data_IF_643708026452
#
_entry.id   IF_643708026452
#
_cell.length_a   1.000
_cell.length_b   1.000
_cell.length_c   1.000
_cell.angle_alpha   90.00
_cell.angle_beta   90.00
_cell.angle_gamma   90.00
#
_symmetry.space_group_name_H-M   'P 1'
#
loop_
_entity.id
_entity.type
_entity.pdbx_description
1 polymer ?
#
# COMPACT_ATOMS: atom_id res chain seq x y z
N UNK A 1 -6.13 5.98 17.84
CA UNK A 1 -6.83 6.30 17.02
C UNK A 1 -6.33 5.78 15.05
N UNK A 2 -7.15 5.39 14.35
CA UNK A 2 -6.61 5.70 12.56
C UNK A 2 -6.05 7.10 12.61
N UNK A 3 -5.04 7.21 12.23
CA UNK A 3 -4.17 8.70 11.58
C UNK A 3 -5.19 8.64 10.08
N UNK A 4 -5.49 9.85 10.05
CA UNK A 4 -6.59 10.13 9.10
C UNK A 4 -5.40 11.14 8.05
N UNK A 5 -5.59 11.01 7.04
CA UNK A 5 -5.03 12.04 5.52
C UNK A 5 -6.07 12.79 4.85
N UNK A 6 -5.66 13.93 4.81
CA UNK A 6 -6.10 14.99 3.96
C UNK A 6 -6.28 14.25 2.71
N UNK A 7 -7.71 14.25 1.52
CA UNK A 7 -8.22 13.61 0.59
C UNK A 7 -7.85 14.96 -0.45
N UNK A 8 -6.70 15.70 -0.25
CA UNK A 8 -6.72 16.64 -1.20
C UNK A 8 -5.27 17.30 -0.91
N UNK A 9 -4.59 16.89 0.04
CA UNK A 9 -2.77 17.52 0.14
C UNK A 9 -1.90 16.03 0.83
N UNK A 10 -2.52 15.16 0.85
CA UNK A 10 -2.03 14.16 1.63
C UNK A 10 -1.34 14.60 3.41
N UNK A 11 -1.56 15.48 3.47
CA UNK A 11 -1.46 16.06 5.14
C UNK A 11 -1.89 15.15 6.40
N UNK A 12 -1.40 14.37 6.89
CA UNK A 12 -1.96 13.98 8.43
C UNK A 12 -2.72 15.13 8.94
N UNK A 13 -3.68 14.54 9.56
CA UNK A 13 -4.67 14.71 10.21
C UNK A 13 -5.06 14.72 11.69
N UNK A 14 -5.11 15.41 12.30
CA UNK A 14 -6.00 15.18 14.20
C UNK A 14 -7.05 16.14 14.25
N UNK A 15 -8.30 16.02 14.80
CA UNK A 15 -9.00 16.42 14.75
C UNK A 15 -9.28 18.20 14.90
N UNK A 16 -8.02 18.86 15.34
CA UNK A 16 -7.97 20.37 15.20
C UNK A 16 -8.31 20.88 13.92
N UNK A 17 -7.27 19.88 12.78
CA UNK A 17 -7.26 20.01 11.63
C UNK A 17 -8.21 19.29 10.45
N UNK A 18 -9.15 18.99 11.27
CA UNK A 18 -10.65 18.89 10.13
C UNK A 18 -10.85 19.82 9.64
N UNK A 19 -11.54 19.98 8.35
CA UNK A 19 -12.09 20.86 7.55
C UNK A 19 -13.60 20.83 8.03
N UNK A 20 -14.77 21.88 7.60
CA UNK A 20 -15.63 22.52 7.82
C UNK A 20 -16.83 21.81 6.78
N UNK A 21 -17.80 21.44 7.21
CA UNK A 21 -18.89 21.44 6.31
C UNK A 21 -20.10 22.70 6.34
N UNK A 22 -20.88 23.25 5.79
CA UNK A 22 -22.11 23.90 5.71
C UNK A 22 -22.23 24.68 6.64
N UNK A 23 -22.57 23.67 7.73
CA UNK A 23 -23.39 23.48 8.71
C UNK A 23 -22.21 23.77 10.57
N UNK A 24 -21.17 24.00 9.64
CA UNK A 24 -19.81 23.72 10.98
C UNK A 24 -19.52 22.61 11.53
N UNK A 25 -20.03 21.44 10.86
CA UNK A 25 -19.82 19.74 11.34
C UNK A 25 -18.17 19.65 10.68
N UNK A 26 -17.37 18.96 11.05
CA UNK A 26 -16.26 18.82 11.20
C UNK A 26 -16.36 17.23 9.79
N UNK A 27 -14.86 18.42 8.96
CA UNK A 27 -14.97 17.09 7.15
C UNK A 27 -13.74 16.54 8.07
N UNK A 28 -14.21 14.80 8.22
CA UNK A 28 -12.65 13.93 8.41
C UNK A 28 -12.10 13.51 6.93
N UNK A 29 -12.86 14.14 5.58
CA UNK A 29 -11.84 13.71 5.04
C UNK A 29 -10.75 15.06 4.06
N UNK A 30 -11.25 16.13 4.97
CA UNK A 30 -10.34 17.04 4.24
C UNK A 30 -9.60 18.05 5.51
N UNK A 31 -8.42 18.64 5.54
CA UNK A 31 -7.95 19.13 6.28
C UNK A 31 -8.66 21.09 6.14
N UNK A 32 -8.90 21.54 7.65
CA UNK A 32 -9.12 22.86 7.21
C UNK A 32 -8.21 24.26 6.45
N UNK A 33 -6.79 23.38 5.74
CA UNK A 33 -6.66 24.22 4.85
C UNK A 33 -7.20 23.91 3.10
N UNK A 34 -7.60 22.72 3.20
CA UNK A 34 -7.79 22.74 1.79
C UNK A 34 -9.67 22.99 1.68
N UNK A 35 -10.42 22.76 2.96
CA UNK A 35 -11.82 22.24 2.60
C UNK A 35 -12.27 23.23 3.80
N UNK A 36 -13.27 24.03 3.32
CA UNK A 36 -13.90 24.94 4.84
C UNK A 36 -15.51 25.46 4.12
N UNK A 37 -16.45 25.48 5.24
CA UNK A 37 -17.53 25.78 4.87
C UNK A 37 -18.29 25.39 3.72
N UNK A 38 -18.05 23.88 3.54
CA UNK A 38 -18.73 22.89 2.74
C UNK A 38 -17.77 23.12 1.41
N UNK A 39 -16.86 23.55 0.59
CA UNK A 39 -16.18 23.79 -0.29
C UNK A 39 -14.92 23.61 -0.11
N UNK A 40 -14.15 23.56 -1.53
CA UNK A 40 -12.41 23.59 -1.70
C UNK A 40 -12.40 24.94 -1.53
N UNK A 41 -11.27 25.95 -0.48
CA UNK A 41 -10.84 26.83 -0.67
C UNK A 41 -10.45 27.40 -1.80
N UNK A 42 -10.09 26.27 -2.54
CA UNK A 42 -9.20 26.64 -3.82
C UNK A 42 -9.35 25.71 -5.05
N UNK A 43 -10.70 25.59 -5.70
CA UNK A 43 -11.60 25.13 -6.25
C UNK A 43 -10.59 24.43 -8.00
N UNK A 44 -9.94 25.49 -8.38
CA UNK A 44 -8.98 25.31 -9.60
C UNK A 44 -8.10 24.84 -9.75
N UNK A 45 -7.43 25.12 -8.10
CA UNK A 45 -6.10 24.85 -8.29
C UNK A 45 -5.79 23.20 -8.54
N UNK A 46 -4.68 23.20 -9.73
CA UNK A 46 -4.26 22.03 -9.71
C UNK A 46 -3.35 21.57 -9.19
N UNK A 47 -3.15 20.05 -9.67
CA UNK A 47 -1.80 18.99 -8.68
C UNK A 47 -0.68 19.96 -9.01
N UNK A 48 -0.30 19.98 -9.88
CA UNK A 48 1.28 20.89 -9.79
C UNK A 48 1.35 21.95 -8.75
N UNK A 49 0.34 22.64 -9.07
CA UNK A 49 0.33 23.93 -8.09
C UNK A 49 -0.16 23.55 -6.50
N UNK A 50 -0.91 22.20 -6.05
CA UNK A 50 -0.78 21.88 -4.91
C UNK A 50 0.70 21.12 -4.42
N UNK A 51 1.44 20.22 -5.37
CA UNK A 51 2.68 20.35 -5.04
C UNK A 51 3.41 21.40 -4.38
N UNK A 52 3.46 22.66 -5.61
CA UNK A 52 4.27 23.68 -5.46
C UNK A 52 3.70 24.10 -3.75
N UNK A 53 3.02 23.99 -3.44
CA UNK A 53 2.05 24.55 -2.06
C UNK A 53 2.82 23.91 -0.99
N UNK A 54 2.88 22.21 -0.82
CA UNK A 54 2.77 21.34 -0.13
C UNK A 54 4.41 21.17 0.20
N UNK A 55 5.25 21.30 -1.12
CA UNK A 55 6.72 21.09 -0.67
C UNK A 55 7.54 21.93 0.09
N UNK A 56 7.02 23.18 0.12
CA UNK A 56 8.05 23.90 1.06
C UNK A 56 7.77 23.47 3.03
N UNK A 57 6.41 23.26 3.26
CA UNK A 57 6.53 22.60 4.56
C UNK A 57 6.86 21.21 4.65
N UNK A 58 6.95 20.08 3.62
CA UNK A 58 7.85 19.17 3.74
C UNK A 58 9.17 19.26 3.85
N UNK A 59 10.03 20.63 3.13
CA UNK A 59 11.03 20.63 3.21
C UNK A 59 11.60 21.37 4.69
N UNK A 60 10.81 22.42 5.58
CA UNK A 60 10.72 22.59 6.79
C UNK A 60 10.83 21.12 7.81
N UNK A 61 10.06 20.63 7.04
CA UNK A 61 10.12 18.60 8.34
C UNK A 61 11.46 18.33 8.18
N UNK A 62 12.14 18.71 7.25
CA UNK A 62 13.38 17.95 7.12
C UNK A 62 13.81 16.31 5.93
N UNK A 63 12.87 17.09 4.69
CA UNK A 63 12.66 16.72 3.63
C UNK A 63 13.06 17.21 2.58
N UNK A 64 13.84 16.21 1.70
CA UNK A 64 14.77 16.80 0.76
C UNK A 64 13.67 17.58 -0.52
N UNK A 65 13.82 18.43 -0.90
CA UNK A 65 13.00 18.69 -2.07
C UNK A 65 11.91 17.57 -3.14
N UNK A 66 13.45 16.96 -3.88
CA UNK A 66 13.23 16.23 -5.24
C UNK A 66 12.33 15.04 -4.70
N UNK A 67 12.65 14.69 -3.02
CA UNK A 67 12.39 13.67 -2.34
C UNK A 67 10.36 13.53 -2.17
N UNK A 68 10.45 15.14 -2.03
CA UNK A 68 9.10 15.90 -1.74
C UNK A 68 8.24 15.63 -3.09
N UNK A 69 9.09 16.38 -3.90
CA UNK A 69 8.30 16.55 -5.29
C UNK A 69 7.74 15.10 -5.26
N UNK A 70 8.33 14.19 -5.30
CA UNK A 70 8.24 12.50 -6.43
C UNK A 70 7.37 11.93 -5.43
N UNK A 71 7.33 12.21 -4.15
CA UNK A 71 6.44 11.66 -3.11
C UNK A 71 5.34 12.26 -3.46
N UNK A 72 4.85 13.66 -3.52
CA UNK A 72 3.62 14.66 -3.87
C UNK A 72 2.89 14.04 -5.31
N UNK A 73 3.57 13.77 -6.06
CA UNK A 73 3.68 13.12 -7.81
C UNK A 73 2.91 11.59 -7.73
N UNK A 74 3.86 10.89 -6.68
CA UNK A 74 2.83 9.87 -6.63
C UNK A 74 1.76 10.07 -5.57
N UNK A 75 1.82 10.90 -4.33
CA UNK A 75 0.81 11.05 -3.68
C UNK A 75 -0.69 10.97 -4.00
N UNK A 76 -0.47 12.53 -4.83
CA UNK A 76 -2.05 13.23 -5.07
C UNK A 76 -2.39 12.68 -5.90
N UNK A 77 -1.89 11.94 -7.12
CA UNK A 77 -3.46 11.38 -7.79
C UNK A 77 -3.97 10.05 -7.68
N UNK A 78 -4.03 9.70 -6.49
CA UNK A 78 -5.12 8.62 -5.08
C UNK A 78 -5.60 9.03 -4.46
N UNK A 79 -5.69 10.25 -4.28
CA UNK A 79 -6.31 10.99 -3.17
C UNK A 79 -7.97 11.03 -4.06
N UNK A 80 -9.01 11.45 -3.05
CA UNK A 80 -10.24 11.45 -3.65
C UNK A 80 -10.42 12.49 -4.32
N UNK A 81 -10.01 13.85 -4.33
CA UNK A 81 -10.08 15.13 -4.85
C UNK A 81 -9.75 14.70 -6.52
N UNK A 82 -8.77 14.19 -6.62
CA UNK A 82 -7.57 14.59 -7.75
C UNK A 82 -8.26 12.91 -8.52
N UNK A 83 -8.29 12.00 -7.70
CA UNK A 83 -8.18 10.33 -8.47
C UNK A 83 -9.42 10.30 -10.03
N UNK A 84 -9.09 10.15 -11.00
CA UNK A 84 -10.37 9.63 -11.84
C UNK A 84 -11.10 8.58 -11.75
N UNK A 85 -10.48 7.53 -10.98
CA UNK A 85 -11.12 6.57 -11.05
C UNK A 85 -10.97 5.73 -10.02
N UNK A 86 -11.88 5.24 -9.02
CA UNK A 86 -11.48 3.87 -8.37
C UNK A 86 -10.64 2.54 -8.84
N UNK A 87 -9.83 2.57 -8.15
CA UNK A 87 -8.86 1.54 -8.92
C UNK A 87 -9.07 0.33 -7.97
N UNK A 88 -10.56 0.12 -7.57
CA UNK A 88 -10.81 -1.59 -6.78
C UNK A 88 -11.47 -1.85 -7.85
N UNK A 89 -10.98 -3.23 -8.22
CA UNK A 89 -10.91 -4.24 -9.23
C UNK A 89 -12.49 -5.24 -9.16
N UNK A 90 -12.71 -5.85 -7.87
CA UNK A 90 -13.82 -6.70 -7.23
C UNK A 90 -13.38 -7.10 -5.99
N UNK A 91 -14.10 -7.53 -5.38
CA UNK A 91 -14.37 -8.61 -4.05
C UNK A 91 -14.49 -9.83 -4.00
N UNK A 92 -13.35 -10.61 -3.78
CA UNK A 92 -13.19 -12.14 -4.33
C UNK A 92 -12.65 -12.78 -2.89
N UNK A 93 -13.84 -14.09 -2.56
CA UNK A 93 -13.43 -15.37 -1.22
C UNK A 93 -11.80 -16.32 -1.51
N UNK A 94 -11.02 -16.29 -1.03
CA UNK A 94 -10.42 -16.97 -0.70
C UNK A 94 -10.36 -18.10 0.44
N UNK A 95 -9.93 -19.45 -0.06
CA UNK A 95 -9.47 -20.24 1.10
C UNK A 95 -8.02 -19.93 1.87
N UNK A 96 -8.01 -20.53 3.08
CA UNK A 96 -7.04 -20.96 3.76
C UNK A 96 -6.08 -20.79 2.37
N UNK A 97 -4.62 -20.38 2.91
CA UNK A 97 -3.20 -20.77 2.05
C UNK A 97 -2.35 -20.59 2.81
N UNK A 98 -1.23 -22.16 2.70
CA UNK A 98 -0.03 -21.71 3.25
C UNK A 98 0.93 -21.29 2.06
N UNK A 99 1.71 -20.46 2.90
CA UNK A 99 2.49 -19.63 2.18
C UNK A 99 4.27 -19.66 2.19
N UNK A 100 4.99 -20.52 1.61
CA UNK A 100 6.31 -20.35 1.69
C UNK A 100 7.42 -19.44 1.11
N UNK A 101 8.28 -19.11 2.01
CA UNK A 101 9.04 -17.85 1.62
C UNK A 101 10.12 -17.16 2.15
N UNK A 102 10.79 -16.25 1.84
CA UNK A 102 11.74 -15.63 2.33
C UNK A 102 11.38 -14.35 3.28
N UNK A 103 11.27 -14.12 4.49
CA UNK A 103 10.59 -13.58 5.78
C UNK A 103 11.78 -12.07 6.45
N UNK A 104 10.83 -10.78 6.33
CA UNK A 104 11.77 -10.05 6.96
C UNK A 104 10.74 -9.28 7.79
N UNK A 105 11.08 -8.34 9.44
CA UNK A 105 10.23 -7.82 9.88
C UNK A 105 10.60 -6.37 9.82
N UNK A 106 9.57 -5.78 9.70
CA UNK A 106 9.74 -4.28 8.92
C UNK A 106 8.74 -2.98 9.60
N UNK A 107 8.56 -2.06 9.47
CA UNK A 107 7.17 -0.89 9.79
C UNK A 107 7.03 -0.43 9.03
N UNK A 108 5.81 0.53 8.68
CA UNK A 108 6.17 1.80 7.90
C UNK A 108 6.19 3.14 8.26
N UNK A 109 7.10 2.90 9.56
CA UNK A 109 7.63 3.95 10.68
C UNK A 109 8.74 4.43 9.91
N UNK A 110 8.68 5.42 9.92
CA UNK A 110 10.56 5.98 9.42
C UNK A 110 11.01 5.58 8.53
N UNK A 111 9.74 5.42 7.40
CA UNK A 111 10.32 4.54 6.05
C UNK A 111 11.30 3.78 6.21
N UNK A 112 11.52 2.58 6.88
CA UNK A 112 12.33 1.84 6.67
C UNK A 112 12.17 0.21 5.91
N UNK A 113 10.52 0.08 5.69
CA UNK A 113 10.29 -0.55 4.82
C UNK A 113 11.18 -0.30 3.23
N UNK A 114 11.09 0.83 3.10
CA UNK A 114 12.11 1.41 2.28
C UNK A 114 13.22 0.99 1.32
N UNK A 115 14.11 0.79 2.38
CA UNK A 115 15.11 -0.37 2.25
C UNK A 115 14.94 -1.56 2.46
N UNK A 116 14.20 -2.15 3.32
CA UNK A 116 14.06 -3.70 3.69
C UNK A 116 13.34 -4.64 2.86
N UNK A 117 12.19 -3.76 2.21
CA UNK A 117 11.59 -4.62 1.50
C UNK A 117 12.41 -5.29 -0.10
N UNK A 118 13.06 -3.78 -0.46
CA UNK A 118 13.43 -3.79 -1.91
C UNK A 118 14.91 -5.02 -1.64
N UNK A 119 15.64 -4.84 -0.53
CA UNK A 119 16.46 -5.61 -0.63
C UNK A 119 16.24 -7.42 -0.32
N UNK A 120 14.85 -7.51 0.33
CA UNK A 120 14.18 -9.08 0.48
C UNK A 120 14.05 -9.11 -1.19
N UNK A 121 13.86 -8.59 -2.09
CA UNK A 121 13.19 -9.01 -3.45
C UNK A 121 14.15 -9.08 -4.00
N UNK A 122 15.06 -7.93 -4.13
CA UNK A 122 16.52 -8.59 -4.65
C UNK A 122 17.35 -9.86 -4.34
N UNK A 123 17.38 -10.25 -3.21
CA UNK A 123 17.53 -11.27 -2.41
C UNK A 123 16.72 -12.43 -3.22
N UNK A 124 15.58 -12.70 -2.78
CA UNK A 124 14.74 -13.58 -3.53
C UNK A 124 15.13 -13.65 -4.91
N UNK A 125 15.53 -12.87 -5.88
CA UNK A 125 15.31 -13.01 -7.34
C UNK A 125 17.00 -13.44 -7.79
N UNK A 126 17.91 -12.88 -6.79
CA UNK A 126 19.50 -13.08 -6.92
C UNK A 126 20.16 -14.39 -7.19
N UNK A 127 19.41 -14.67 -5.32
CA UNK A 127 19.97 -16.40 -5.30
C UNK A 127 19.03 -17.28 -5.32
N UNK A 128 18.00 -17.15 -6.33
CA UNK A 128 17.07 -17.76 -7.06
C UNK A 128 16.08 -18.97 -6.12
N UNK A 129 15.55 -17.89 -4.98
CA UNK A 129 15.44 -18.85 -3.99
C UNK A 129 14.02 -19.02 -4.03
N UNK A 130 13.35 -18.85 -5.13
CA UNK A 130 11.39 -19.40 -5.62
C UNK A 130 12.00 -20.78 -6.01
N UNK A 131 12.99 -21.16 -6.49
CA UNK A 131 13.58 -22.52 -7.42
C UNK A 131 13.39 -23.54 -6.67
N UNK A 132 14.07 -23.37 -5.42
CA UNK A 132 14.39 -24.20 -4.13
C UNK A 132 12.56 -24.41 -3.52
N UNK A 133 11.57 -23.77 -3.27
CA UNK A 133 10.51 -23.82 -3.36
C UNK A 133 9.63 -25.10 -3.64
N UNK A 134 9.30 -25.96 -3.55
CA UNK A 134 8.48 -27.42 -4.11
C UNK A 134 7.01 -26.99 -3.91
N UNK A 135 6.36 -28.10 -4.15
CA UNK A 135 5.00 -28.06 -4.14
C UNK A 135 4.15 -26.30 -4.36
N UNK A 136 4.52 -26.07 -5.27
CA UNK A 136 4.09 -24.73 -5.31
C UNK A 136 2.57 -24.77 -6.09
N UNK A 137 1.56 -24.20 -5.30
CA UNK A 137 0.16 -24.66 -5.79
C UNK A 137 0.14 -23.53 -7.61
N UNK A 138 0.86 -22.75 -7.88
CA UNK A 138 1.40 -22.41 -9.38
C UNK A 138 2.64 -21.30 -9.26
N UNK A 139 3.65 -22.75 -10.22
CA UNK A 139 4.69 -21.54 -10.82
C UNK A 139 5.29 -20.36 -10.94
N UNK A 140 4.17 -19.88 -11.61
CA UNK A 140 4.06 -18.46 -12.55
C UNK A 140 3.56 -17.22 -11.09
N UNK A 141 2.77 -17.51 -10.29
CA UNK A 141 2.27 -16.30 -9.17
C UNK A 141 3.69 -16.53 -7.79
N UNK A 142 4.32 -15.05 -7.87
CA UNK A 142 5.09 -14.94 -6.31
C UNK A 142 4.06 -13.81 -5.80
N UNK A 143 3.81 -13.86 -4.83
CA UNK A 143 3.27 -13.17 -3.48
C UNK A 143 4.10 -12.20 -2.95
N UNK A 144 4.27 -10.99 -2.63
CA UNK A 144 4.31 -10.04 -1.78
C UNK A 144 3.43 -10.44 -0.79
N UNK A 145 3.57 -10.99 0.62
CA UNK A 145 2.69 -11.18 1.62
C UNK A 145 2.97 -10.27 2.83
N UNK A 146 1.93 -9.67 3.38
CA UNK A 146 2.37 -8.37 4.72
C UNK A 146 1.27 -9.41 5.69
N UNK A 147 1.52 -10.20 7.05
CA UNK A 147 1.34 -10.81 7.88
C UNK A 147 1.73 -10.22 9.62
N UNK A 148 1.12 -10.81 10.21
CA UNK A 148 1.68 -10.28 11.74
C UNK A 148 1.53 -9.05 12.16
N UNK A 149 0.24 -8.25 11.85
CA UNK A 149 0.74 -7.11 11.97
C UNK A 149 0.52 -6.84 13.74
N UNK A 150 1.45 -5.62 14.44
CA UNK A 150 1.02 -5.61 15.81
C UNK A 150 0.11 -4.56 16.54
N UNK A 151 0.11 -3.19 15.49
CA UNK A 151 -0.71 -2.44 15.72
C UNK A 151 -1.15 -1.84 14.10
N UNK A 152 -2.02 -2.86 13.42
CA UNK A 152 -2.91 -2.36 12.10
C UNK A 152 -1.48 -1.75 11.16
N UNK A 153 -1.57 -1.05 10.34
CA UNK A 153 -0.51 -0.01 9.46
C UNK A 153 0.41 0.57 10.34
N UNK A 154 0.17 1.18 11.93
CA UNK A 154 0.96 1.63 12.47
C UNK A 154 2.24 0.81 13.29
N UNK A 155 2.07 -0.16 13.63
CA UNK A 155 2.88 -0.98 14.57
C UNK A 155 4.47 -1.75 12.97
N UNK A 156 4.60 -2.82 13.77
CA UNK A 156 5.45 -3.63 13.22
C UNK A 156 4.84 -5.06 12.56
N UNK A 157 5.37 -5.86 10.94
CA UNK A 157 4.36 -6.29 10.42
C UNK A 157 5.52 -7.31 9.56
N UNK A 158 5.05 -8.42 9.16
CA UNK A 158 6.23 -9.40 8.78
C UNK A 158 5.94 -8.95 7.28
N UNK A 159 7.10 -8.79 6.34
CA UNK A 159 6.90 -8.68 4.70
C UNK A 159 7.24 -10.35 4.06
N UNK A 160 6.83 -11.17 3.60
CA UNK A 160 7.34 -12.06 3.07
C UNK A 160 7.42 -12.26 1.45
N UNK A 161 8.40 -13.19 0.96
CA UNK A 161 8.50 -13.10 -0.91
C UNK A 161 8.74 -14.83 -0.88
N UNK A 162 7.33 -15.01 -1.48
CA UNK A 162 6.99 -16.37 -1.60
C UNK A 162 6.55 -16.86 -2.98
N UNK A 163 5.87 -18.33 -2.56
CA UNK A 163 4.65 -19.00 -3.21
C UNK A 163 3.50 -19.48 -2.28
N UNK A 164 2.33 -19.86 -3.13
CA UNK A 164 1.53 -20.43 -2.48
C UNK A 164 1.71 -21.66 -2.72
N UNK A 165 1.42 -22.89 -1.60
CA UNK A 165 2.07 -24.35 -1.89
C UNK A 165 0.68 -25.24 -1.06
N UNK A 166 0.60 -26.53 -1.21
CA UNK A 166 -0.10 -27.17 -1.12
C UNK A 166 0.47 -27.76 0.45
N UNK A 167 1.67 -28.19 0.84
CA UNK A 167 2.13 -28.38 2.22
C UNK A 167 3.47 -27.84 2.63
N UNK A 168 3.74 -28.19 3.54
CA UNK A 168 4.33 -27.25 4.53
C UNK A 168 6.63 -28.85 4.99
N UNK A 169 5.74 -29.66 4.05
CA UNK A 169 6.48 -30.66 4.60
C UNK A 169 8.18 -30.97 3.80
N UNK A 170 8.58 -29.92 3.14
CA UNK A 170 9.78 -29.53 2.19
C UNK A 170 10.39 -27.82 2.18
N UNK A 171 10.27 -26.91 3.54
CA UNK A 171 11.00 -26.12 3.58
C UNK A 171 11.96 -25.77 3.00
N UNK A 172 12.51 -24.96 2.61
CA UNK A 172 14.20 -24.83 2.18
C UNK A 172 15.00 -24.03 3.30
N UNK A 173 15.82 -24.25 3.93
CA UNK A 173 17.05 -23.72 4.58
C UNK A 173 16.49 -22.34 4.48
N UNK A 174 16.78 -21.71 5.82
CA UNK A 174 16.56 -20.16 5.78
C UNK A 174 15.44 -19.44 5.08
N UNK A 175 14.08 -20.45 5.05
CA UNK A 175 13.14 -19.98 4.53
C UNK A 175 11.76 -20.24 6.11
N UNK A 176 10.73 -19.55 5.97
CA UNK A 176 9.73 -20.44 6.85
C UNK A 176 8.07 -20.18 5.87
N UNK A 177 7.05 -20.60 6.50
CA UNK A 177 5.66 -20.19 6.07
C UNK A 177 5.04 -19.32 6.84
N UNK A 178 3.96 -18.99 6.42
CA UNK A 178 2.89 -18.21 6.82
C UNK A 178 1.29 -19.36 6.69
N UNK A 179 0.36 -19.86 7.37
CA UNK A 179 -0.89 -20.00 6.81
C UNK A 179 -1.63 -18.81 7.01
N UNK A 180 -2.29 -18.02 6.37
CA UNK A 180 -3.33 -17.29 6.13
C UNK A 180 -4.60 -17.71 5.99
N UNK A 181 -5.09 -17.46 7.36
CA UNK A 181 -6.73 -17.97 6.85
C UNK A 181 -7.77 -17.40 6.04
N UNK A 182 -8.68 -18.36 5.73
CA UNK A 182 -9.68 -18.22 5.05
C UNK A 182 -10.51 -16.28 4.49
N UNK A 183 -10.54 -15.48 3.81
CA UNK A 183 -11.07 -14.41 3.78
C UNK A 183 -11.96 -13.96 2.86
N UNK A 184 -12.49 -13.29 2.54
CA UNK A 184 -12.42 -12.21 1.72
C UNK A 184 -12.10 -10.94 1.27
N UNK A 185 -11.34 -10.87 0.31
CA UNK A 185 -10.35 -9.45 -0.49
C UNK A 185 -11.04 -8.50 -1.27
N UNK A 186 -10.63 -6.86 -0.84
CA UNK A 186 -10.94 -6.19 -1.82
C UNK A 186 -9.68 -6.38 -2.71
N UNK A 187 -9.81 -6.60 -4.12
CA UNK A 187 -9.13 -6.32 -4.97
C UNK A 187 -8.79 -5.15 -5.31
N UNK A 188 -7.01 -4.40 -5.51
CA UNK A 188 -6.77 -2.83 -6.12
C UNK A 188 -5.62 -3.63 -7.18
N UNK A 189 -6.18 -3.52 -8.43
CA UNK A 189 -4.91 -3.46 -9.57
C UNK A 189 -4.09 -2.33 -9.86
N UNK A 190 -2.94 -2.42 -9.69
CA UNK A 190 -1.76 -1.53 -9.42
C UNK A 190 -1.38 -1.92 -11.08
N UNK A 191 -1.42 -0.88 -12.13
CA UNK A 191 -0.84 -0.74 -13.66
C UNK A 191 0.19 0.08 -13.65
N UNK A 192 0.80 -0.15 -14.05
CA UNK A 192 2.17 0.63 -15.27
C UNK A 192 3.55 0.14 -14.06
N UNK A 193 4.69 1.38 -13.89
CA UNK A 193 5.87 1.24 -13.64
C UNK A 193 5.78 1.05 -12.27
N UNK A 194 6.49 -0.22 -11.60
CA UNK A 194 6.38 -0.45 -10.39
C UNK A 194 8.15 -0.40 -9.94
N UNK A 195 8.37 -0.03 -8.89
CA UNK A 195 7.31 -0.34 -7.73
C UNK A 195 6.27 0.98 -7.54
N UNK A 196 6.43 2.28 -8.21
CA UNK A 196 5.35 3.13 -8.36
C UNK A 196 4.67 2.84 -7.71
N UNK A 197 3.63 2.50 -9.09
CA UNK A 197 2.07 1.55 -8.75
C UNK A 197 1.88 0.97 -7.53
N UNK A 198 2.51 0.05 -7.23
CA UNK A 198 2.59 -0.33 -6.21
C UNK A 198 2.14 0.56 -4.97
N UNK A 199 2.81 1.44 -5.04
CA UNK A 199 3.08 2.15 -3.65
C UNK A 199 1.85 3.40 -3.84
N UNK A 200 1.37 3.68 -5.21
CA UNK A 200 0.00 4.76 -5.89
C UNK A 200 -0.99 3.59 -5.04
N UNK A 201 -1.20 2.39 -5.24
CA UNK A 201 -2.36 1.69 -4.87
C UNK A 201 -2.27 1.36 -3.00
N UNK A 202 -1.02 1.11 -2.64
CA UNK A 202 -1.55 1.23 -1.11
C UNK A 202 -1.32 2.94 -0.45
N UNK A 203 -0.77 3.43 -1.39
CA UNK A 203 -1.41 5.02 -0.74
C UNK A 203 -3.39 5.18 -1.02
N UNK A 204 -3.97 4.78 -2.12
CA UNK A 204 -4.77 4.59 -2.38
C UNK A 204 -5.77 3.88 -1.26
N UNK A 205 -5.25 2.44 -0.70
CA UNK A 205 -5.54 1.79 0.24
C UNK A 205 -5.99 2.76 1.39
N UNK A 206 -4.86 2.61 2.11
CA UNK A 206 -4.36 3.91 3.26
C UNK A 206 -5.69 4.77 3.34
N UNK A 207 -6.13 5.21 2.91
CA UNK A 207 -7.14 6.49 2.28
C UNK A 207 -8.35 6.47 1.69
N UNK A 208 -8.81 4.74 1.50
CA UNK A 208 -9.89 3.70 1.63
C UNK A 208 -11.02 4.30 2.52
N UNK A 209 -11.91 3.69 2.48
CA UNK A 209 -13.04 3.49 3.84
C UNK A 209 -13.02 2.06 3.59
N UNK A 210 -12.06 0.96 2.91
CA UNK A 210 -11.88 -0.29 3.11
C UNK A 210 -11.65 -0.97 4.99
N UNK A 211 -11.88 -1.36 5.16
CA UNK A 211 -12.68 -2.15 6.72
C UNK A 211 -11.39 -3.34 6.49
N UNK A 212 -10.25 -3.51 6.88
CA UNK A 212 -9.53 -4.04 6.71
C UNK A 212 -9.35 -5.04 7.83
N UNK A 213 -8.88 -6.80 8.01
CA UNK A 213 -8.79 -7.28 9.04
C UNK A 213 -7.71 -7.62 9.41
N UNK A 214 -6.24 -6.88 8.30
CA UNK A 214 -5.22 -7.23 8.66
C UNK A 214 -4.81 -8.38 8.90
N UNK A 215 -5.47 -9.95 8.73
CA UNK A 215 -5.23 -11.07 8.90
C UNK A 215 -4.14 -11.66 7.74
N UNK A 216 -3.96 -11.24 6.85
CA UNK A 216 -2.66 -11.21 5.69
C UNK A 216 -3.55 -10.48 4.64
N UNK A 217 -2.64 -9.45 4.20
CA UNK A 217 -2.74 -8.73 2.82
C UNK A 217 -1.56 -9.36 1.92
N UNK A 218 -1.61 -9.30 0.39
CA UNK A 218 -0.62 -10.09 -0.37
C UNK A 218 -0.79 -9.47 -1.65
N UNK A 219 0.53 -9.23 -2.53
CA UNK A 219 0.77 -8.53 -3.65
C UNK A 219 0.64 -10.04 -4.72
N UNK A 220 0.00 -9.51 -5.43
CA UNK A 220 -0.04 -10.78 -6.80
C UNK A 220 1.17 -10.66 -7.33
N UNK A 221 2.06 -11.12 -8.07
CA UNK A 221 2.82 -10.83 -9.25
C UNK A 221 2.79 -12.48 -9.97
N UNK A 222 1.48 -11.83 -11.07
CA UNK A 222 1.73 -13.20 -12.25
C UNK A 222 1.99 -12.66 -13.47
N UNK A 223 1.66 -13.24 -14.23
CA UNK A 223 2.20 -13.00 -16.11
C UNK A 223 1.98 -12.31 -16.68
N UNK A 224 1.25 -11.19 -15.95
CA UNK A 224 1.15 -9.54 -16.24
C UNK A 224 1.89 -8.78 -15.89
N UNK A 225 2.94 -9.10 -14.50
CA UNK A 225 4.26 -8.47 -13.94
C UNK A 225 5.14 -8.90 -15.13
N UNK A 226 5.86 -8.27 -15.76
CA UNK A 226 7.00 -8.30 -16.78
C UNK A 226 7.98 -7.34 -16.53
N UNK A 227 7.49 -6.65 -15.73
CA UNK A 227 8.98 -5.84 -15.28
C UNK A 227 9.19 -4.27 -16.10
N UNK A 228 7.89 -4.31 -17.24
CA UNK A 228 7.64 -3.02 -17.96
C UNK A 228 6.58 -1.80 -17.38
N UNK A 229 6.71 -1.26 -18.21
CA UNK A 229 5.74 0.08 -17.87
C UNK A 229 4.06 -0.19 -18.06
N UNK A 230 3.90 -1.48 -18.43
CA UNK A 230 2.59 -1.53 -18.46
C UNK A 230 2.63 -3.18 -17.82
N UNK A 231 3.22 -3.76 -16.78
CA UNK A 231 3.18 -4.44 -15.67
C UNK A 231 1.39 -4.30 -14.94
N UNK A 232 1.02 -5.37 -14.32
CA UNK A 232 0.20 -5.47 -13.72
C UNK A 232 0.43 -6.29 -12.45
N UNK A 233 -0.13 -5.91 -11.25
CA UNK A 233 0.17 -6.67 -10.27
C UNK A 233 -1.59 -6.21 -8.83
N UNK A 234 -2.00 -7.40 -8.73
CA UNK A 234 -3.35 -7.19 -7.81
C UNK A 234 -2.64 -7.48 -6.38
N UNK A 235 -3.52 -6.62 -5.32
CA UNK A 235 -2.94 -6.70 -4.54
C UNK A 235 -4.54 -6.41 -3.60
N UNK A 236 -4.49 -7.63 -2.93
CA UNK A 236 -5.63 -8.33 -2.50
C UNK A 236 -5.11 -7.78 -0.66
N UNK A 237 -6.42 -6.94 -0.17
CA UNK A 237 -6.68 -7.04 0.96
C UNK A 237 -7.71 -7.13 1.83
N UNK A 238 -7.35 -8.25 2.96
CA UNK A 238 -8.34 -8.85 3.27
C UNK A 238 -9.47 -8.03 4.34
N UNK A 239 -10.95 -8.37 3.82
CA UNK A 239 -11.68 -7.54 4.65
C UNK A 239 -12.95 -8.44 5.27
N UNK A 240 -13.75 -7.95 6.05
CA UNK A 240 -14.94 -8.59 6.98
C UNK A 240 -16.14 -9.42 6.12
#
# INVERSE_FOLDING_TARGET
MKQKYCQSCGMPMSEELYGTELNNKKNQEYCIYCYENGSFKYPSLTMEQMIDVCVPFMKEKGMKEDKARTLMKNCLPNLKRWRKEDIITGIVEKSEMIIVGKEVRTTNKDGAFMDIIPKLWEEFKTQKLGDKILNKVNENEILGLYSDYENKEIGLYSFMVGFQVTDINSIPKDMTYKVIPASKYCVVTAKGKMPDKIGEAWGYIWNSDIQRTYTGDFELYDKRYDGSGNSEVDIYVAIN
#
